data_IF_431920507899
#
_entry.id   IF_431920507899
#
_cell.length_a   1.000
_cell.length_b   1.000
_cell.length_c   1.000
_cell.angle_alpha   90.00
_cell.angle_beta   90.00
_cell.angle_gamma   90.00
#
_symmetry.space_group_name_H-M   'P 1'
#
loop_
_entity.id
_entity.type
_entity.pdbx_description
1 polymer ?
#
# COMPACT_ATOMS: atom_id res chain seq x y z
N UNK A 1 -10.69 46.04 -29.09
CA UNK A 1 -10.57 44.80 -28.75
C UNK A 1 -9.80 43.81 -29.18
N UNK A 2 -8.78 43.06 -29.02
CA UNK A 2 -8.04 42.25 -29.60
C UNK A 2 -7.74 40.85 -28.69
N UNK A 3 -8.79 39.91 -29.13
CA UNK A 3 -8.81 38.56 -28.83
C UNK A 3 -7.32 37.65 -28.73
N UNK A 4 -6.96 37.52 -28.03
CA UNK A 4 -5.30 36.98 -27.87
C UNK A 4 -6.12 35.12 -27.75
N UNK A 5 -6.08 34.60 -29.30
CA UNK A 5 -6.05 33.23 -29.32
C UNK A 5 -4.96 32.82 -28.25
N UNK A 6 -5.57 31.80 -27.89
CA UNK A 6 -4.56 31.06 -26.64
C UNK A 6 -4.47 29.84 -27.46
N UNK A 7 -3.46 29.62 -27.54
CA UNK A 7 -2.77 28.20 -28.69
C UNK A 7 -3.12 27.00 -27.30
N UNK A 8 -3.85 26.23 -27.53
CA UNK A 8 -3.68 25.02 -27.33
C UNK A 8 -2.61 23.84 -27.74
N UNK A 9 -1.46 23.79 -27.23
CA UNK A 9 -0.51 22.87 -27.65
C UNK A 9 -0.84 21.55 -28.62
N UNK A 10 -0.35 21.73 -29.33
CA UNK A 10 -0.54 19.91 -29.80
C UNK A 10 -0.55 18.94 -29.24
N UNK A 11 -1.46 18.39 -28.62
CA UNK A 11 -0.97 16.98 -27.95
C UNK A 11 -0.51 16.09 -29.06
N UNK A 12 0.40 16.00 -28.63
CA UNK A 12 1.68 15.23 -29.80
C UNK A 12 1.13 13.42 -29.05
N UNK A 13 0.82 12.65 -30.53
CA UNK A 13 0.34 11.61 -30.65
C UNK A 13 1.29 10.68 -30.69
N UNK A 14 1.69 10.08 -29.42
CA UNK A 14 2.57 9.10 -29.13
C UNK A 14 3.27 9.41 -27.92
N UNK A 15 2.86 10.57 -27.15
CA UNK A 15 3.26 11.00 -26.19
C UNK A 15 2.79 10.31 -24.90
N UNK A 16 1.34 10.24 -25.09
CA UNK A 16 0.93 9.17 -24.25
C UNK A 16 1.23 7.77 -23.97
N UNK A 17 1.34 6.94 -25.36
CA UNK A 17 1.32 5.12 -25.43
C UNK A 17 2.91 5.05 -24.40
N UNK A 18 4.12 5.28 -24.79
CA UNK A 18 4.71 5.17 -23.67
C UNK A 18 4.85 5.26 -22.46
N UNK A 19 4.24 6.90 -22.27
CA UNK A 19 4.06 7.20 -20.62
C UNK A 19 2.60 6.26 -20.03
N UNK A 20 1.90 5.64 -20.50
CA UNK A 20 1.06 4.86 -20.10
C UNK A 20 2.01 2.97 -19.75
N UNK A 21 2.51 2.95 -20.93
CA UNK A 21 3.21 1.24 -20.72
C UNK A 21 4.42 1.92 -19.70
N UNK A 22 5.13 2.61 -19.54
CA UNK A 22 5.71 3.06 -18.30
C UNK A 22 4.78 2.61 -16.75
N UNK A 23 4.32 3.63 -16.89
CA UNK A 23 3.20 3.81 -15.68
C UNK A 23 2.47 1.81 -15.03
N UNK A 24 2.19 1.76 -16.29
CA UNK A 24 1.96 0.58 -15.90
C UNK A 24 2.98 -0.48 -15.62
N UNK A 25 3.87 -0.62 -15.84
CA UNK A 25 4.82 -1.61 -15.75
C UNK A 25 5.51 -1.31 -14.49
N UNK A 26 5.74 0.08 -13.55
CA UNK A 26 6.55 0.38 -12.51
C UNK A 26 4.90 0.03 -11.60
N UNK A 27 3.40 -0.04 -11.82
CA UNK A 27 2.43 -0.22 -10.81
C UNK A 27 2.39 -1.72 -10.73
N UNK A 28 2.93 -2.71 -11.57
CA UNK A 28 2.68 -3.59 -12.20
C UNK A 28 3.67 -4.50 -11.43
N UNK A 29 5.19 -3.77 -11.15
CA UNK A 29 6.48 -4.71 -10.39
C UNK A 29 5.91 -4.02 -9.02
N UNK A 30 5.29 -3.00 -8.25
CA UNK A 30 5.12 -2.53 -6.94
C UNK A 30 3.47 -3.75 -6.79
N UNK A 31 3.13 -4.31 -7.36
CA UNK A 31 1.96 -4.86 -7.46
C UNK A 31 2.32 -6.28 -6.83
N UNK A 32 3.50 -6.92 -7.55
CA UNK A 32 4.07 -7.64 -7.30
C UNK A 32 4.85 -7.79 -6.07
N UNK A 33 5.26 -7.25 -6.01
CA UNK A 33 6.18 -6.67 -4.60
C UNK A 33 5.15 -6.82 -3.33
N UNK A 34 3.84 -6.49 -3.23
CA UNK A 34 3.02 -5.63 -2.24
C UNK A 34 2.14 -7.43 -2.23
N UNK A 35 1.95 -7.74 -3.07
CA UNK A 35 0.76 -9.42 -3.57
C UNK A 35 1.94 -10.59 -2.82
N UNK A 36 3.42 -10.69 -3.15
CA UNK A 36 3.98 -11.46 -2.29
C UNK A 36 4.37 -11.08 -0.91
N UNK A 37 4.56 -10.13 -0.45
CA UNK A 37 4.90 -9.68 0.74
C UNK A 37 3.38 -10.12 1.91
N UNK A 38 2.07 -9.14 1.25
CA UNK A 38 1.12 -9.40 1.82
C UNK A 38 0.24 -11.22 1.77
N UNK A 39 0.22 -11.76 0.81
CA UNK A 39 0.44 -12.77 0.64
C UNK A 39 0.61 -14.27 1.41
N UNK A 40 2.19 -13.81 1.38
CA UNK A 40 2.89 -14.93 2.77
C UNK A 40 2.00 -14.48 4.19
N UNK A 41 1.67 -13.40 4.52
CA UNK A 41 1.05 -12.66 5.81
C UNK A 41 -0.13 -13.53 5.54
N UNK A 42 -1.13 -13.25 4.55
CA UNK A 42 -2.53 -13.60 4.83
C UNK A 42 -2.58 -15.19 4.97
N UNK A 43 -1.81 -15.82 4.23
CA UNK A 43 -1.90 -17.56 4.33
C UNK A 43 -1.52 -18.12 5.43
N UNK A 44 -0.22 -17.55 6.01
CA UNK A 44 -0.28 -17.66 7.04
C UNK A 44 -1.27 -17.60 8.32
N UNK A 45 -1.80 -16.61 8.55
CA UNK A 45 -3.05 -16.45 9.74
C UNK A 45 -4.25 -17.19 8.98
N UNK A 46 -4.40 -17.39 7.42
CA UNK A 46 -5.26 -18.31 7.35
C UNK A 46 -5.08 -19.31 6.98
N UNK A 47 -4.06 -19.78 7.44
CA UNK A 47 -3.53 -21.14 7.73
C UNK A 47 -3.21 -21.47 9.42
N UNK A 48 -3.36 -20.68 10.05
CA UNK A 48 -3.81 -20.12 11.52
C UNK A 48 -5.11 -20.35 12.11
N UNK A 49 -5.76 -19.60 11.65
CA UNK A 49 -7.12 -20.27 11.97
C UNK A 49 -7.68 -21.25 11.33
N UNK A 50 -7.27 -21.56 10.57
CA UNK A 50 -7.46 -23.31 10.00
C UNK A 50 -7.49 -24.41 10.58
N UNK A 51 -6.31 -24.26 11.65
CA UNK A 51 -5.41 -25.02 12.32
C UNK A 51 -5.96 -25.13 13.79
N UNK A 52 -6.87 -23.60 14.44
CA UNK A 52 -7.58 -23.32 15.30
C UNK A 52 -9.17 -24.44 14.88
N UNK A 53 -9.68 -23.87 14.03
CA UNK A 53 -10.85 -24.44 13.28
C UNK A 53 -10.57 -25.91 13.30
N UNK A 54 -9.99 -26.53 12.95
CA UNK A 54 -9.67 -28.29 13.59
C UNK A 54 -9.36 -28.38 14.67
N UNK A 55 -8.56 -27.93 15.60
CA UNK A 55 -8.94 -28.27 17.02
C UNK A 55 -7.31 -28.51 17.18
N UNK A 56 -6.71 -27.87 16.37
CA UNK A 56 -4.93 -28.33 16.84
C UNK A 56 -4.46 -26.89 17.30
N UNK A 57 -3.87 -26.77 18.44
CA UNK A 57 -3.51 -25.29 18.87
C UNK A 57 -2.35 -24.15 17.77
N UNK A 58 -3.44 -23.31 17.49
CA UNK A 58 -2.58 -22.42 16.45
C UNK A 58 -1.81 -21.10 17.44
N UNK A 59 -1.27 -21.30 18.44
CA UNK A 59 -0.58 -20.69 19.16
C UNK A 59 0.17 -19.43 18.39
N UNK A 60 1.40 -20.36 18.21
CA UNK A 60 2.25 -19.94 17.27
C UNK A 60 2.21 -18.87 16.23
N UNK A 61 0.75 -18.83 15.24
CA UNK A 61 -0.53 -18.37 14.26
C UNK A 61 -1.07 -16.86 14.96
N UNK A 62 -1.58 -17.24 16.55
CA UNK A 62 -2.07 -15.96 17.41
C UNK A 62 -0.82 -15.63 17.35
N UNK A 63 0.66 -15.65 18.34
CA UNK A 63 1.44 -14.89 18.49
C UNK A 63 1.63 -13.89 17.51
N UNK A 64 1.76 -14.43 15.88
CA UNK A 64 2.21 -13.52 15.14
C UNK A 64 1.04 -12.77 14.57
N UNK A 65 -0.06 -13.12 14.60
CA UNK A 65 -1.49 -12.37 14.61
C UNK A 65 -0.95 -11.03 15.28
N UNK A 66 -1.49 -11.14 16.53
CA UNK A 66 -0.93 -10.17 17.78
C UNK A 66 0.05 -9.44 17.62
N UNK A 67 1.48 -10.12 17.09
CA UNK A 67 2.67 -9.16 16.39
C UNK A 67 2.59 -8.09 15.37
N UNK A 68 1.76 -8.81 14.70
CA UNK A 68 1.21 -7.62 13.16
C UNK A 68 0.41 -6.76 13.39
N UNK A 69 -0.73 -7.29 14.61
CA UNK A 69 -1.88 -5.89 15.05
C UNK A 69 -0.94 -5.29 15.67
N UNK A 70 0.10 -5.21 16.63
CA UNK A 70 0.69 -4.59 17.43
C UNK A 70 1.56 -3.80 16.75
N UNK A 71 2.25 -3.59 15.68
CA UNK A 71 2.70 -3.37 14.64
C UNK A 71 1.87 -1.96 13.79
N UNK A 72 0.93 -2.97 13.23
CA UNK A 72 -0.27 -2.22 12.82
C UNK A 72 -0.32 -0.57 13.77
N UNK A 73 -0.70 -1.04 14.89
CA UNK A 73 -1.02 -0.17 16.20
C UNK A 73 -0.25 1.30 16.33
N UNK A 74 1.01 0.42 16.34
CA UNK A 74 2.62 1.43 16.49
C UNK A 74 2.86 2.38 15.21
N UNK A 75 2.73 2.30 14.16
CA UNK A 75 2.61 2.50 13.01
C UNK A 75 1.42 3.49 12.73
N UNK A 76 0.02 3.29 12.83
CA UNK A 76 -1.05 4.16 13.15
C UNK A 76 -0.32 5.18 14.48
N UNK A 77 -0.09 4.86 14.86
CA UNK A 77 0.08 5.88 16.19
C UNK A 77 1.13 6.86 16.02
N UNK A 78 2.00 6.58 15.23
CA UNK A 78 2.98 7.09 14.33
C UNK A 78 2.65 8.27 13.46
N UNK A 79 1.54 7.67 12.74
CA UNK A 79 1.10 8.33 11.73
C UNK A 79 -0.13 9.63 12.24
N UNK A 80 -0.62 10.06 13.19
CA UNK A 80 -1.62 10.38 13.92
C UNK A 80 -1.37 12.10 13.62
N UNK A 81 -2.43 12.45 13.31
CA UNK A 81 -2.05 14.31 13.37
C UNK A 81 -2.00 14.80 14.66
N UNK A 82 -2.06 14.14 15.57
CA UNK A 82 -1.00 14.49 16.62
C UNK A 82 0.41 14.91 16.41
N UNK A 83 1.21 13.78 16.08
CA UNK A 83 2.60 13.86 15.68
C UNK A 83 2.53 15.52 14.52
N UNK A 84 1.80 15.77 14.15
CA UNK A 84 2.23 16.86 13.24
C UNK A 84 1.58 18.10 13.77
N UNK A 85 1.75 18.18 14.88
CA UNK A 85 1.31 19.39 15.72
C UNK A 85 2.66 19.34 16.64
N UNK A 86 2.89 18.42 16.93
CA UNK A 86 3.89 18.34 17.72
C UNK A 86 5.60 18.08 17.88
N UNK A 87 6.12 17.91 16.36
CA UNK A 87 6.99 17.87 15.98
C UNK A 87 7.65 19.33 15.68
N UNK A 88 6.73 20.26 14.79
CA UNK A 88 6.72 21.73 14.50
C UNK A 88 6.90 22.70 15.91
N UNK A 89 7.08 21.74 17.04
CA UNK A 89 7.10 23.03 18.24
C UNK A 89 8.52 23.07 19.00
N UNK A 90 9.55 23.02 18.32
CA UNK A 90 10.70 23.05 18.62
C UNK A 90 12.20 23.36 17.81
#
# INVERSE_FOLDING_TARGET
MELKQRRFGSRQRGQGMVEYIIIVALIAIAAIAVFTFFGGTVRSQVGGMAKELSGQSAGSAIDKAQKSADKAEKESKNKGLDKYTNDNAR
#
